data_IF_565015815879
#
_entry.id   IF_565015815879
#
_cell.length_a   1.000
_cell.length_b   1.000
_cell.length_c   1.000
_cell.angle_alpha   90.00
_cell.angle_beta   90.00
_cell.angle_gamma   90.00
#
_symmetry.space_group_name_H-M   'P 1'
#
loop_
_entity.id
_entity.type
_entity.pdbx_description
1 polymer ?
#
# COMPACT_ATOMS: atom_id res chain seq x y z
N UNK A 1 -2.15 -23.18 -3.34
CA UNK A 1 -2.75 -22.30 -3.93
C UNK A 1 -4.16 -22.93 -3.20
N UNK A 2 -4.09 -23.52 -1.96
CA UNK A 2 -5.43 -24.54 -1.93
C UNK A 2 -6.60 -22.80 -1.43
N UNK A 3 -5.70 -21.97 -0.73
CA UNK A 3 -6.81 -20.86 0.28
C UNK A 3 -7.19 -20.10 -1.42
N UNK A 4 -6.96 -19.73 -2.07
CA UNK A 4 -6.97 -18.91 -3.32
C UNK A 4 -7.75 -19.75 -4.30
N UNK A 5 -7.53 -20.59 -3.98
CA UNK A 5 -9.04 -21.66 -5.20
C UNK A 5 -9.91 -21.49 -4.11
N UNK A 6 -10.43 -21.68 -3.23
CA UNK A 6 -11.31 -22.00 -2.01
C UNK A 6 -12.16 -20.60 -2.36
N UNK A 7 -11.52 -19.41 -2.45
CA UNK A 7 -12.26 -17.83 -2.52
C UNK A 7 -12.11 -17.83 -4.66
N UNK A 8 -12.02 -18.34 -5.37
CA UNK A 8 -11.93 -18.06 -6.50
C UNK A 8 -11.08 -16.90 -7.29
N UNK A 9 -9.45 -17.36 -6.26
CA UNK A 9 -8.86 -16.35 -6.43
C UNK A 9 -7.46 -16.51 -7.67
N UNK A 10 -7.52 -15.90 -8.33
CA UNK A 10 -6.81 -16.42 -9.81
C UNK A 10 -5.21 -16.03 -9.12
N UNK A 11 -4.21 -17.16 -8.98
CA UNK A 11 -3.25 -16.41 -8.50
C UNK A 11 -2.13 -15.99 -9.78
N UNK A 12 -1.96 -14.95 -10.37
CA UNK A 12 -1.06 -14.30 -11.02
C UNK A 12 0.15 -14.35 -10.73
N UNK A 13 1.22 -14.61 -10.88
CA UNK A 13 2.59 -14.79 -11.27
C UNK A 13 3.60 -13.71 -11.83
N UNK A 14 4.17 -13.01 -12.10
CA UNK A 14 5.34 -12.32 -12.76
C UNK A 14 6.37 -13.07 -13.10
N UNK A 15 6.59 -13.19 -14.45
CA UNK A 15 8.17 -13.61 -15.27
C UNK A 15 9.04 -13.39 -14.03
N UNK A 16 9.85 -14.28 -13.86
CA UNK A 16 11.37 -13.78 -13.35
C UNK A 16 11.94 -12.35 -13.86
N UNK A 17 12.53 -11.61 -13.21
CA UNK A 17 12.93 -10.56 -14.25
C UNK A 17 11.77 -9.56 -14.85
N UNK A 18 10.39 -9.75 -14.44
CA UNK A 18 9.54 -8.27 -14.52
C UNK A 18 9.55 -8.00 -13.32
N UNK A 19 9.91 -6.74 -13.03
CA UNK A 19 9.35 -5.88 -11.69
C UNK A 19 8.31 -4.82 -11.75
N UNK A 20 7.94 -4.76 -13.41
CA UNK A 20 6.60 -3.80 -13.52
C UNK A 20 5.35 -3.96 -12.46
N UNK A 21 5.45 -5.45 -12.40
CA UNK A 21 3.75 -5.93 -11.81
C UNK A 21 3.82 -5.25 -9.97
N UNK A 22 5.66 -5.56 -9.46
CA UNK A 22 5.13 -4.92 -8.50
C UNK A 22 5.80 -3.57 -7.80
N UNK A 23 5.82 -3.03 -9.16
CA UNK A 23 6.36 -1.38 -8.82
C UNK A 23 5.02 -1.36 -8.21
N UNK A 24 3.89 -1.02 -8.31
CA UNK A 24 3.50 -0.03 -7.26
C UNK A 24 3.50 0.13 -5.87
N UNK A 25 3.65 -1.85 -5.53
CA UNK A 25 3.56 -2.14 -4.24
C UNK A 25 5.06 -1.47 -3.64
N UNK A 26 6.37 -1.76 -4.25
CA UNK A 26 7.82 -1.37 -4.06
C UNK A 26 7.43 0.68 -4.07
N UNK A 27 6.57 1.09 -4.72
CA UNK A 27 6.74 2.46 -4.71
C UNK A 27 5.88 2.90 -3.06
N UNK A 28 4.89 1.81 -2.83
CA UNK A 28 4.34 2.39 -1.70
C UNK A 28 5.07 1.91 -0.47
N UNK A 29 5.80 1.11 -0.59
CA UNK A 29 6.64 0.54 0.52
C UNK A 29 7.75 1.61 0.99
N UNK A 30 7.95 2.13 -0.23
CA UNK A 30 9.20 3.37 -0.34
C UNK A 30 8.98 4.78 0.10
N UNK A 31 7.14 4.99 0.27
CA UNK A 31 6.81 5.90 0.64
C UNK A 31 6.59 6.07 2.35
N UNK A 32 5.74 4.53 2.38
CA UNK A 32 5.63 3.98 4.29
C UNK A 32 7.47 4.21 4.92
N UNK A 33 8.09 3.32 4.25
CA UNK A 33 10.15 3.53 5.22
C UNK A 33 10.31 5.26 5.16
N UNK A 34 9.85 6.02 4.39
CA UNK A 34 11.03 7.34 4.24
C UNK A 34 10.28 8.51 4.61
N UNK A 35 8.80 8.26 4.71
CA UNK A 35 7.74 9.23 5.63
C UNK A 35 7.26 9.27 6.64
N UNK A 36 7.40 7.86 7.24
CA UNK A 36 7.11 7.24 8.50
C UNK A 36 7.90 6.71 9.07
N UNK A 37 8.31 5.45 8.72
CA UNK A 37 9.33 4.53 9.92
C UNK A 37 10.89 4.80 9.98
N UNK A 38 11.24 5.65 8.74
CA UNK A 38 12.34 6.55 9.10
C UNK A 38 12.48 7.80 10.25
N UNK A 39 10.93 8.13 10.25
CA UNK A 39 10.74 9.79 11.35
C UNK A 39 10.98 9.00 12.57
N UNK A 40 10.20 7.83 12.97
CA UNK A 40 9.89 7.59 13.78
C UNK A 40 11.41 6.20 15.17
N UNK A 41 10.84 6.18 16.61
CA UNK A 41 11.48 5.73 17.17
C UNK A 41 10.29 4.86 17.59
N UNK A 42 10.08 3.68 17.31
CA UNK A 42 9.43 2.59 17.52
C UNK A 42 10.14 1.58 18.18
N UNK A 43 9.54 1.60 19.40
CA UNK A 43 10.29 0.84 20.73
C UNK A 43 9.11 -0.71 20.92
N UNK A 44 7.94 -0.73 20.58
CA UNK A 44 7.52 -1.91 20.72
C UNK A 44 6.53 -2.51 19.34
N UNK A 45 6.25 -3.56 19.14
CA UNK A 45 5.69 -4.08 17.99
C UNK A 45 4.09 -3.22 17.74
N UNK A 46 3.57 -3.08 19.19
CA UNK A 46 2.08 -2.49 19.34
C UNK A 46 2.28 -1.27 18.19
N UNK A 47 3.22 -0.26 18.70
CA UNK A 47 3.81 0.97 18.66
C UNK A 47 3.34 1.25 16.76
N UNK A 48 4.32 0.05 16.27
CA UNK A 48 4.85 0.36 14.80
C UNK A 48 3.24 -0.46 14.20
N UNK A 49 2.16 -1.11 14.98
CA UNK A 49 0.72 -1.34 14.36
C UNK A 49 0.58 -0.40 14.33
N UNK A 50 0.21 0.60 15.14
CA UNK A 50 -0.63 1.64 15.74
C UNK A 50 -0.10 2.70 14.77
N UNK A 51 1.37 2.76 14.19
CA UNK A 51 1.68 4.15 13.43
C UNK A 51 1.72 3.48 12.05
N UNK A 52 1.81 1.83 11.49
CA UNK A 52 1.65 1.71 10.25
C UNK A 52 -0.03 2.26 9.96
N UNK A 53 -0.87 1.58 10.96
CA UNK A 53 -2.16 1.78 10.73
C UNK A 53 -3.14 3.39 10.33
N UNK A 54 -2.00 4.18 11.19
CA UNK A 54 -2.56 5.55 11.17
C UNK A 54 -1.91 6.14 9.77
N UNK A 55 -0.54 5.53 9.38
CA UNK A 55 -0.44 5.61 8.21
C UNK A 55 -1.02 5.31 6.65
N UNK A 56 -1.36 4.21 6.83
CA UNK A 56 -2.77 3.28 6.03
C UNK A 56 -3.82 4.44 5.39
N UNK A 57 -4.17 4.85 6.97
CA UNK A 57 -5.18 5.83 7.20
C UNK A 57 -5.44 7.33 6.03
N UNK A 58 -4.25 7.89 6.16
CA UNK A 58 -3.38 9.04 6.00
C UNK A 58 -3.23 8.61 4.41
N UNK A 59 -2.58 7.58 3.88
CA UNK A 59 -2.32 7.11 2.08
C UNK A 59 -3.50 7.25 1.40
N UNK A 60 -4.62 6.68 2.19
CA UNK A 60 -5.55 6.45 1.38
C UNK A 60 -6.76 7.61 1.47
N UNK A 61 -6.81 7.97 2.66
CA UNK A 61 -8.00 8.97 2.71
C UNK A 61 -7.50 10.41 2.69
N UNK A 62 -6.49 10.83 3.26
CA UNK A 62 -5.83 12.14 3.19
C UNK A 62 -4.86 12.58 2.16
N UNK A 63 -3.97 11.81 1.96
CA UNK A 63 -3.06 12.24 0.96
C UNK A 63 -3.55 12.51 -0.47
N UNK A 64 -3.27 13.71 -0.66
CA UNK A 64 -3.31 14.68 -1.66
C UNK A 64 -2.46 14.15 -3.44
N UNK A 65 -3.14 13.53 -4.28
CA UNK A 65 -2.26 13.21 -5.41
C UNK A 65 -2.28 14.70 -6.12
N UNK A 66 -1.18 14.95 -6.60
CA UNK A 66 -1.37 15.70 -7.47
C UNK A 66 -1.51 15.77 -9.08
N UNK A 67 -1.47 14.63 -9.48
CA UNK A 67 -1.88 14.21 -11.09
C UNK A 67 -3.59 14.20 -10.47
N UNK A 68 -4.17 14.10 -10.07
CA UNK A 68 -5.65 13.81 -9.68
C UNK A 68 -6.48 14.60 -9.08
N UNK A 69 -5.49 15.45 -8.47
CA UNK A 69 -6.34 16.35 -7.46
C UNK A 69 -7.83 15.66 -5.91
N UNK A 70 -6.94 14.94 -5.78
CA UNK A 70 -8.01 13.80 -5.28
C UNK A 70 -6.94 12.44 -4.36
N UNK A 71 -7.60 12.46 -3.31
CA UNK A 71 -7.17 11.09 -2.78
C UNK A 71 -7.20 10.15 -3.19
N UNK A 72 -5.81 8.64 -2.94
CA UNK A 72 -6.13 7.43 -3.84
C UNK A 72 -7.66 6.88 -3.19
N UNK A 73 -8.21 6.78 -2.36
CA UNK A 73 -9.61 6.30 -2.25
C UNK A 73 -10.38 7.20 -3.06
N UNK A 74 -10.49 8.21 -3.20
CA UNK A 74 -11.91 9.40 -3.98
C UNK A 74 -11.49 8.77 -5.48
N UNK A 75 -10.42 8.85 -6.02
CA UNK A 75 -9.87 8.21 -7.11
C UNK A 75 -10.20 6.72 -7.60
N UNK A 76 -10.23 5.85 -6.81
CA UNK A 76 -10.67 4.44 -6.93
C UNK A 76 -12.38 4.70 -7.11
N UNK A 77 -13.08 5.28 -6.21
CA UNK A 77 -14.79 5.26 -5.57
C UNK A 77 -15.04 5.88 -7.10
N UNK A 78 -14.49 6.71 -7.77
CA UNK A 78 -14.61 6.75 -9.33
C UNK A 78 -14.75 5.71 -10.30
N UNK A 79 -14.00 5.02 -9.89
CA UNK A 79 -13.76 4.28 -11.47
C UNK A 79 -14.52 3.10 -11.32
N UNK A 80 -15.40 2.80 -10.77
CA UNK A 80 -16.47 2.09 -10.69
C UNK A 80 -18.14 2.38 -10.99
#
# INVERSE_FOLDING_TARGET
FDLTQRYGITPSMSRRGNPYDNALAENFFSFLKTECISRQRVQTFEQAQLLIDDYIHFYNFERFQLKYRLTPFEKRSQAV
#
